data_IF_774621657497
#
_entry.id   IF_774621657497
#
_cell.length_a   1.000
_cell.length_b   1.000
_cell.length_c   1.000
_cell.angle_alpha   90.00
_cell.angle_beta   90.00
_cell.angle_gamma   90.00
#
_symmetry.space_group_name_H-M   'P 1'
#
loop_
_entity.id
_entity.type
_entity.pdbx_description
1 polymer ?
#
# COMPACT_ATOMS: atom_id res chain seq x y z
N UNK A 1 19.28 4.14 11.76
CA UNK A 1 17.83 4.08 11.22
C UNK A 1 17.41 5.74 11.25
N UNK A 2 17.95 6.48 12.25
CA UNK A 2 17.49 7.88 12.08
C UNK A 2 17.56 9.15 11.58
N UNK A 3 19.12 9.04 10.91
CA UNK A 3 19.81 9.82 10.73
C UNK A 3 19.76 9.93 9.50
N UNK A 4 19.07 9.04 8.07
CA UNK A 4 18.86 8.88 6.52
C UNK A 4 17.20 9.86 6.84
N UNK A 5 16.99 9.15 7.46
CA UNK A 5 15.17 9.59 7.60
C UNK A 5 15.24 11.49 8.00
N UNK A 6 16.27 11.73 8.89
CA UNK A 6 16.28 13.09 8.91
C UNK A 6 17.03 14.10 8.05
N UNK A 7 17.83 13.73 7.85
CA UNK A 7 18.60 14.02 6.19
C UNK A 7 17.60 13.99 4.91
N UNK A 8 16.94 13.44 4.72
CA UNK A 8 15.74 13.38 3.53
C UNK A 8 15.07 14.46 3.69
N UNK A 9 14.13 14.41 4.96
CA UNK A 9 13.35 15.42 5.77
C UNK A 9 14.14 16.97 5.34
N UNK A 10 15.27 16.99 5.92
CA UNK A 10 15.74 18.04 5.81
C UNK A 10 16.02 18.59 4.09
N UNK A 11 16.22 17.94 3.72
CA UNK A 11 16.38 18.16 1.97
C UNK A 11 14.98 18.42 0.72
N UNK A 12 13.98 18.14 1.65
CA UNK A 12 12.85 18.25 1.41
C UNK A 12 12.40 19.49 1.59
N UNK A 13 12.30 19.87 2.95
CA UNK A 13 12.22 21.09 3.41
C UNK A 13 13.01 22.72 2.68
N UNK A 14 14.33 22.14 2.77
CA UNK A 14 14.76 22.95 1.95
C UNK A 14 14.72 23.35 0.61
N UNK A 15 14.08 21.83 -0.26
CA UNK A 15 13.29 22.10 -1.38
C UNK A 15 11.79 22.74 -1.92
N UNK A 16 11.11 23.29 -0.72
CA UNK A 16 10.28 23.58 -0.43
C UNK A 16 9.83 24.96 -1.12
N UNK A 17 9.06 25.40 -1.48
CA UNK A 17 8.91 26.96 -2.09
C UNK A 17 8.84 28.14 -1.60
N UNK A 18 9.93 29.10 -1.76
CA UNK A 18 10.23 29.88 -0.77
C UNK A 18 8.96 30.63 -0.80
N UNK A 19 8.03 30.75 0.83
CA UNK A 19 7.02 31.54 0.48
C UNK A 19 7.09 33.22 1.37
N UNK A 20 6.41 33.68 1.34
CA UNK A 20 6.28 34.94 1.98
C UNK A 20 5.86 34.58 3.36
N UNK A 21 6.65 35.07 3.77
CA UNK A 21 6.62 35.13 6.18
C UNK A 21 5.05 35.06 5.91
N UNK A 22 4.13 35.74 5.73
CA UNK A 22 2.51 35.97 5.91
C UNK A 22 1.79 34.62 5.46
N UNK A 23 2.54 34.01 4.61
CA UNK A 23 1.66 32.76 3.45
C UNK A 23 2.48 31.86 3.93
N UNK A 24 3.21 31.51 4.42
CA UNK A 24 4.13 30.20 5.16
C UNK A 24 2.98 30.12 6.73
N UNK A 25 2.78 31.56 7.38
CA UNK A 25 2.50 31.25 8.60
C UNK A 25 0.88 31.05 8.73
N UNK A 26 0.02 31.19 7.27
CA UNK A 26 -1.21 30.88 7.33
C UNK A 26 -1.06 29.23 6.70
N UNK A 27 -0.09 28.96 6.18
CA UNK A 27 -0.22 27.55 5.83
C UNK A 27 0.32 26.82 7.08
N UNK A 28 1.21 27.27 7.95
CA UNK A 28 1.69 26.50 8.64
C UNK A 28 0.48 26.32 10.26
N UNK A 29 -0.95 27.07 10.29
CA UNK A 29 -1.95 27.49 10.91
C UNK A 29 -2.62 25.99 9.96
N UNK A 30 -3.19 26.34 9.23
CA UNK A 30 -3.65 25.84 8.52
C UNK A 30 -3.12 23.82 8.78
N UNK A 31 -2.15 23.50 8.51
CA UNK A 31 -1.35 22.52 8.42
C UNK A 31 -1.63 21.81 9.91
N UNK A 32 -1.42 22.69 11.18
CA UNK A 32 -1.71 22.56 12.21
C UNK A 32 -2.92 21.70 12.55
N UNK A 33 -3.84 22.53 11.76
CA UNK A 33 -5.48 22.36 11.97
C UNK A 33 -5.62 20.78 10.84
N UNK A 34 -4.92 20.88 10.05
CA UNK A 34 -4.84 19.45 10.18
C UNK A 34 -4.30 18.26 10.79
N UNK A 35 -2.93 18.59 11.13
CA UNK A 35 -2.75 17.62 11.92
C UNK A 35 -3.10 17.24 13.31
N UNK A 36 -4.31 18.13 13.93
CA UNK A 36 -5.17 17.95 14.78
C UNK A 36 -5.73 17.15 14.61
N UNK A 37 -6.90 17.69 13.34
CA UNK A 37 -8.03 16.33 12.94
C UNK A 37 -7.28 15.38 12.88
N UNK A 38 -6.08 14.97 11.85
CA UNK A 38 -5.76 13.51 12.12
C UNK A 38 -5.56 13.11 13.59
N UNK A 39 -5.11 13.64 14.77
CA UNK A 39 -4.42 12.66 15.98
C UNK A 39 -5.83 12.33 16.44
N UNK A 40 -7.19 13.51 16.72
CA UNK A 40 -8.39 13.27 17.25
C UNK A 40 -9.05 12.34 16.32
N UNK A 41 -8.98 11.81 15.65
CA UNK A 41 -9.03 10.61 14.49
C UNK A 41 -8.93 9.40 15.10
N UNK A 42 -7.75 9.43 15.14
CA UNK A 42 -6.71 8.35 16.12
C UNK A 42 -7.09 7.80 17.17
N UNK A 43 -7.42 9.33 18.27
CA UNK A 43 -7.43 9.12 19.27
C UNK A 43 -9.05 8.31 19.18
N UNK A 44 -9.72 8.61 18.36
CA UNK A 44 -11.52 8.33 18.34
C UNK A 44 -11.32 6.61 18.51
N UNK A 45 -10.88 6.09 17.19
CA UNK A 45 -10.47 4.68 16.65
C UNK A 45 -9.38 4.02 18.09
N UNK A 46 -8.45 4.65 18.57
CA UNK A 46 -7.79 4.04 19.91
C UNK A 46 -9.05 3.82 20.60
N UNK A 47 -10.16 4.78 21.22
CA UNK A 47 -10.87 4.81 22.06
C UNK A 47 -11.60 3.78 21.79
N UNK A 48 -12.24 3.39 20.59
CA UNK A 48 -13.45 2.30 20.23
C UNK A 48 -13.23 1.15 19.86
N UNK A 49 -11.65 0.86 19.72
CA UNK A 49 -10.94 -0.15 19.82
C UNK A 49 -10.99 -0.70 21.32
N UNK A 50 -10.75 -0.12 21.96
CA UNK A 50 -10.45 0.06 23.66
C UNK A 50 -11.94 -0.72 24.06
N UNK A 51 -12.62 -0.40 23.51
CA UNK A 51 -13.89 -0.17 24.33
C UNK A 51 -15.33 -1.45 23.70
N UNK A 52 -14.38 -2.03 22.34
CA UNK A 52 -14.49 -3.07 21.62
C UNK A 52 -15.94 -2.75 20.42
N UNK A 53 -15.92 -1.31 20.20
CA UNK A 53 -16.80 -0.99 19.53
C UNK A 53 -16.14 -0.80 17.89
N UNK A 54 -14.86 -0.78 17.67
CA UNK A 54 -14.06 -0.94 16.77
C UNK A 54 -13.27 -1.95 16.18
N UNK A 55 -12.87 -2.85 15.57
CA UNK A 55 -11.95 -3.72 14.72
C UNK A 55 -10.55 -4.02 15.32
N UNK A 56 -9.76 -4.83 16.15
CA UNK A 56 -8.47 -4.67 16.73
C UNK A 56 -7.53 -4.22 15.74
N UNK A 57 -7.63 -4.93 14.94
CA UNK A 57 -6.92 -4.21 13.62
C UNK A 57 -6.23 -3.23 12.86
N UNK A 58 -7.21 -2.58 13.38
CA UNK A 58 -7.78 -0.96 13.02
C UNK A 58 -8.14 -0.78 11.07
N UNK A 59 -8.81 -1.92 11.12
CA UNK A 59 -9.66 -1.82 9.77
C UNK A 59 -11.02 -0.71 9.78
N UNK A 60 -11.63 -0.58 10.59
CA UNK A 60 -12.48 0.40 10.56
C UNK A 60 -12.06 1.73 10.96
N UNK A 61 -11.00 2.19 10.71
CA UNK A 61 -10.19 3.30 10.37
C UNK A 61 -9.93 3.69 8.91
N UNK A 62 -10.78 4.92 8.48
CA UNK A 62 -10.85 5.50 6.92
C UNK A 62 -11.39 6.77 7.11
N UNK A 63 -10.58 7.92 7.16
CA UNK A 63 -10.76 9.07 6.97
C UNK A 63 -9.87 9.57 5.53
N UNK A 64 -10.27 10.56 4.93
CA UNK A 64 -10.02 11.06 3.66
C UNK A 64 -10.23 12.87 3.55
N UNK A 65 -9.11 13.38 3.31
CA UNK A 65 -8.66 15.11 2.93
C UNK A 65 -8.50 15.24 2.04
N UNK A 66 -9.23 15.58 0.64
CA UNK A 66 -8.65 16.16 -0.59
C UNK A 66 -8.01 17.34 -0.61
N UNK A 67 -7.16 17.56 -0.73
CA UNK A 67 -6.21 18.37 -1.38
C UNK A 67 -6.67 19.85 -1.93
N UNK A 68 -7.91 19.44 -3.11
CA UNK A 68 -8.47 20.81 -3.39
C UNK A 68 -9.17 21.49 -2.23
N UNK A 69 -9.34 20.85 -1.04
CA UNK A 69 -9.86 21.49 0.04
C UNK A 69 -9.03 22.89 0.99
N UNK A 70 -7.29 22.47 0.40
CA UNK A 70 -6.73 23.59 0.75
C UNK A 70 -5.80 23.94 0.05
N UNK A 71 -5.54 25.41 0.57
CA UNK A 71 -4.70 25.71 -0.47
C UNK A 71 -3.38 25.12 -0.76
N UNK A 72 -2.44 25.95 -1.82
CA UNK A 72 -1.62 25.07 -3.20
C UNK A 72 -0.28 25.62 -1.90
N UNK A 73 -0.30 26.05 -0.78
CA UNK A 73 1.19 26.68 -0.27
C UNK A 73 0.99 25.55 0.73
N UNK A 74 -0.24 25.59 1.17
CA UNK A 74 -0.66 24.53 2.93
C UNK A 74 0.21 22.92 2.20
N UNK A 75 -0.55 22.59 0.79
CA UNK A 75 -0.05 21.41 0.67
C UNK A 75 1.19 21.11 0.37
N UNK A 76 1.76 22.23 -0.05
CA UNK A 76 3.34 21.97 -0.15
C UNK A 76 3.79 21.69 1.15
N UNK A 77 3.91 22.93 2.06
CA UNK A 77 3.96 22.96 3.24
C UNK A 77 3.87 21.19 3.63
N UNK A 78 2.41 20.50 3.74
CA UNK A 78 2.29 19.25 4.65
C UNK A 78 3.34 18.27 3.68
N UNK A 79 3.01 17.98 2.44
CA UNK A 79 3.98 17.40 1.67
C UNK A 79 5.36 17.30 2.50
N UNK A 80 6.21 18.56 2.72
CA UNK A 80 7.35 18.64 3.18
C UNK A 80 7.20 18.23 4.36
N UNK A 81 6.36 18.58 5.42
CA UNK A 81 6.42 18.60 6.80
C UNK A 81 6.34 16.63 7.04
N UNK A 82 5.06 16.26 6.08
CA UNK A 82 4.95 14.93 6.55
C UNK A 82 5.73 13.62 5.75
N UNK A 83 6.44 14.12 5.13
CA UNK A 83 8.10 13.47 4.88
C UNK A 83 6.83 12.55 3.43
N UNK A 84 8.21 11.07 3.25
CA UNK A 84 7.70 10.31 2.81
C UNK A 84 8.37 9.31 3.70
N UNK A 85 7.51 7.83 3.94
CA UNK A 85 7.80 6.61 4.28
C UNK A 85 8.88 5.90 3.78
N UNK A 86 8.55 4.64 4.03
CA UNK A 86 8.76 3.55 3.22
C UNK A 86 8.35 2.59 2.43
N UNK A 87 6.90 2.87 2.13
CA UNK A 87 5.99 2.10 1.63
C UNK A 87 5.61 2.54 0.49
N UNK A 88 5.17 1.94 -0.63
CA UNK A 88 4.88 2.45 -2.25
C UNK A 88 4.08 1.62 -2.74
N UNK A 89 2.94 1.97 -3.37
CA UNK A 89 2.41 1.22 -3.95
C UNK A 89 1.62 1.59 -4.89
N UNK A 90 1.48 1.20 -5.97
CA UNK A 90 1.05 1.63 -7.34
C UNK A 90 -0.01 0.41 -8.39
N UNK A 91 -0.80 1.09 -8.53
CA UNK A 91 -2.17 0.44 -8.94
C UNK A 91 -2.27 0.79 -10.29
N UNK A 92 -3.12 -0.06 -10.78
CA UNK A 92 -3.16 -0.38 -12.46
C UNK A 92 -1.95 0.40 -13.47
N UNK A 93 -0.62 -0.20 -12.98
CA UNK A 93 0.19 0.23 -13.98
C UNK A 93 0.59 1.78 -13.74
N UNK A 94 0.35 2.37 -12.59
CA UNK A 94 0.55 3.61 -12.40
C UNK A 94 -0.59 4.80 -12.73
N UNK A 95 -1.56 3.87 -13.05
CA UNK A 95 -2.74 4.79 -12.95
C UNK A 95 -3.15 5.65 -11.35
N UNK A 96 -3.05 5.15 -10.12
CA UNK A 96 -2.31 5.49 -9.05
C UNK A 96 -1.21 5.28 -8.19
N UNK A 97 -0.92 5.71 -7.18
CA UNK A 97 -0.37 5.71 -6.74
C UNK A 97 -0.37 6.16 -4.94
N UNK A 98 0.21 5.30 -3.97
CA UNK A 98 -0.02 5.54 -2.73
C UNK A 98 0.97 5.62 -2.07
N UNK A 99 1.83 6.14 -1.17
CA UNK A 99 3.29 6.01 -0.64
C UNK A 99 2.41 6.41 1.15
N UNK A 100 3.14 5.79 2.33
CA UNK A 100 3.08 6.21 3.43
C UNK A 100 3.37 7.64 3.54
N UNK A 101 3.94 8.45 4.81
CA UNK A 101 4.45 8.86 5.08
C UNK A 101 4.67 8.64 6.94
N UNK A 102 5.70 9.86 6.92
CA UNK A 102 6.53 9.59 8.15
C UNK A 102 5.06 9.69 9.62
N UNK A 103 3.76 9.43 9.46
CA UNK A 103 2.86 9.30 10.17
C UNK A 103 2.13 8.10 9.93
N UNK A 104 2.56 7.02 10.56
CA UNK A 104 1.99 5.79 10.46
C UNK A 104 0.27 5.73 10.28
N UNK A 105 -0.10 5.37 9.15
CA UNK A 105 -1.12 4.89 8.89
C UNK A 105 -1.92 6.22 8.19
N UNK A 106 -1.01 6.97 7.50
CA UNK A 106 -1.46 8.43 7.05
C UNK A 106 -0.75 8.36 5.57
N UNK A 107 -1.68 8.17 4.42
CA UNK A 107 -1.31 7.91 2.86
C UNK A 107 -0.79 9.23 2.32
N UNK A 108 -0.28 9.20 1.14
CA UNK A 108 -0.72 10.63 0.47
C UNK A 108 -1.06 9.09 -0.87
N UNK A 109 -2.38 9.90 -1.19
CA UNK A 109 -2.81 8.90 -2.44
C UNK A 109 -3.18 10.02 -3.74
N UNK A 110 -2.56 9.45 -4.88
CA UNK A 110 -2.81 10.22 -5.91
C UNK A 110 -3.16 9.30 -7.43
N UNK A 111 -4.52 10.24 -7.48
CA UNK A 111 -4.88 9.12 -8.81
C UNK A 111 -5.41 10.23 -9.78
N UNK A 112 -5.00 9.17 -10.99
CA UNK A 112 -4.78 9.52 -12.68
C UNK A 112 -3.80 9.53 -13.08
N UNK A 113 -4.06 9.96 -14.30
CA UNK A 113 -2.55 9.34 -14.81
C UNK A 113 -1.62 10.52 -14.99
N UNK A 114 -1.73 11.67 -14.70
CA UNK A 114 -1.22 13.13 -14.25
C UNK A 114 -0.95 13.09 -12.31
N UNK A 115 -1.70 12.42 -11.68
CA UNK A 115 -1.92 12.66 -10.33
C UNK A 115 -2.84 14.16 -10.12
N UNK A 116 -3.61 13.75 -11.13
CA UNK A 116 -4.82 15.35 -10.79
C UNK A 116 -5.79 15.00 -9.83
N UNK A 117 -5.64 13.93 -9.08
CA UNK A 117 -6.38 13.80 -7.51
C UNK A 117 -5.46 13.35 -6.32
N UNK A 118 -5.31 14.74 -5.39
CA UNK A 118 -4.31 14.00 -4.64
C UNK A 118 -5.48 14.15 -2.91
N UNK A 119 -5.18 12.94 -2.35
CA UNK A 119 -5.42 13.47 -0.71
C UNK A 119 -4.75 12.59 0.27
N UNK A 120 -4.44 13.11 1.23
CA UNK A 120 -4.23 12.36 2.15
C UNK A 120 -5.66 11.23 2.55
N UNK A 121 -5.26 9.94 3.14
CA UNK A 121 -5.83 9.10 3.84
C UNK A 121 -4.94 8.65 5.12
N UNK A 122 -6.23 8.47 5.58
CA UNK A 122 -5.92 8.08 7.47
C UNK A 122 -6.43 6.41 7.18
N UNK A 123 -5.70 5.46 7.22
CA UNK A 123 -5.83 4.20 7.11
C UNK A 123 -4.68 2.92 7.48
N UNK A 124 -5.09 2.00 8.05
CA UNK A 124 -4.82 0.68 8.04
C UNK A 124 -3.57 0.53 6.97
N UNK A 125 -4.66 0.43 5.86
CA UNK A 125 -4.27 0.34 3.86
C UNK A 125 -5.48 1.02 3.87
N UNK A 126 -5.13 2.02 2.56
CA UNK A 126 -6.01 2.27 1.82
C UNK A 126 -6.78 1.60 1.61
N UNK A 127 -8.11 1.87 1.01
CA UNK A 127 -9.65 1.35 0.96
C UNK A 127 -9.22 0.80 -1.23
N UNK A 128 -8.41 1.25 -1.53
CA UNK A 128 -8.09 1.39 -3.50
C UNK A 128 -7.37 0.36 -3.11
N UNK A 129 -5.98 0.02 -2.35
CA UNK A 129 -5.33 -0.94 -2.09
C UNK A 129 -6.20 -2.42 -1.97
N UNK A 130 -6.59 -2.16 -1.00
CA UNK A 130 -7.43 -3.75 -0.98
C UNK A 130 -8.87 -3.72 -2.03
N UNK A 131 -9.14 -2.76 -2.67
CA UNK A 131 -10.44 -2.83 -3.57
C UNK A 131 -9.29 -3.85 -5.09
N UNK A 132 -8.23 -3.45 -5.48
CA UNK A 132 -7.54 -3.77 -6.44
C UNK A 132 -6.86 -4.73 -6.16
N UNK A 133 -6.51 -5.11 -4.59
CA UNK A 133 -5.96 -6.42 -4.70
C UNK A 133 -7.44 -7.84 -4.36
N UNK A 134 -8.25 -7.10 -4.19
CA UNK A 134 -9.61 -7.98 -4.13
C UNK A 134 -10.28 -8.42 -5.34
N UNK A 135 -9.28 -7.92 -6.37
CA UNK A 135 -9.61 -8.25 -8.02
C UNK A 135 -8.89 -9.32 -8.41
N UNK A 136 -9.67 -10.04 -9.24
CA UNK A 136 -9.08 -11.38 -9.88
C UNK A 136 -9.65 -12.58 -9.96
N UNK A 137 -9.25 -13.10 -10.52
CA UNK A 137 -10.15 -15.03 -10.33
C UNK A 137 -10.12 -15.59 -9.67
N UNK A 138 -11.20 -16.37 -8.67
CA UNK A 138 -10.85 -16.86 -7.83
C UNK A 138 -10.52 -18.26 -7.70
N UNK A 139 -9.84 -18.87 -8.73
CA UNK A 139 -9.02 -20.27 -8.86
C UNK A 139 -8.14 -19.85 -10.35
N UNK A 140 -6.82 -20.08 -9.77
CA UNK A 140 -5.31 -20.36 -10.59
C UNK A 140 -5.86 -21.34 -11.55
N UNK A 141 -5.86 -20.84 -13.07
CA UNK A 141 -6.19 -21.46 -14.69
C UNK A 141 -5.53 -22.73 -14.44
N UNK A 142 -6.00 -23.81 -14.76
CA UNK A 142 -5.59 -24.92 -15.13
C UNK A 142 -4.06 -24.72 -16.72
N UNK A 143 -3.02 -25.26 -16.51
CA UNK A 143 -1.97 -25.67 -16.80
C UNK A 143 -2.06 -26.23 -18.31
N UNK A 144 -2.45 -26.09 -19.12
CA UNK A 144 -2.94 -26.56 -20.65
C UNK A 144 -1.69 -26.81 -21.85
N UNK A 145 -1.26 -28.28 -21.57
CA UNK A 145 -0.07 -28.65 -22.43
C UNK A 145 0.96 -27.95 -21.69
N UNK A 146 1.64 -28.46 -20.50
CA UNK A 146 3.07 -27.77 -20.23
C UNK A 146 3.93 -28.46 -21.03
N UNK A 147 5.08 -27.46 -21.34
CA UNK A 147 6.17 -28.23 -21.75
C UNK A 147 7.09 -29.35 -21.16
N UNK A 148 7.60 -29.92 -21.81
CA UNK A 148 8.75 -31.16 -21.05
C UNK A 148 9.34 -30.69 -20.14
N UNK A 149 9.89 -29.65 -19.66
CA UNK A 149 10.60 -29.32 -18.69
C UNK A 149 9.79 -28.73 -17.53
N UNK A 150 8.26 -28.89 -17.73
CA UNK A 150 7.37 -28.21 -16.20
C UNK A 150 7.32 -29.27 -15.30
N UNK A 151 7.48 -29.61 -14.27
CA UNK A 151 7.94 -30.84 -13.29
C UNK A 151 6.58 -30.17 -12.12
N UNK A 152 6.93 -28.90 -11.80
CA UNK A 152 6.73 -28.63 -10.04
C UNK A 152 5.59 -27.93 -9.82
N UNK A 153 5.21 -26.92 -10.96
CA UNK A 153 4.27 -25.76 -11.29
C UNK A 153 2.50 -26.38 -11.11
N UNK A 154 2.63 -27.37 -11.76
CA UNK A 154 1.46 -28.12 -11.85
C UNK A 154 0.94 -28.53 -10.47
N UNK A 155 1.83 -28.70 -9.77
CA UNK A 155 1.63 -29.59 -8.30
C UNK A 155 1.15 -27.74 -7.33
N UNK A 156 2.40 -27.09 -7.60
CA UNK A 156 2.43 -25.45 -6.95
C UNK A 156 1.07 -25.44 -7.06
N UNK A 157 0.67 -25.10 -8.54
CA UNK A 157 -0.79 -24.37 -8.86
C UNK A 157 -2.15 -25.07 -8.09
N UNK A 158 -1.72 -26.33 -8.02
CA UNK A 158 -2.82 -26.67 -7.44
C UNK A 158 -3.20 -26.96 -5.96
N UNK A 159 -1.60 -26.52 -5.01
CA UNK A 159 -1.65 -25.92 -3.93
C UNK A 159 -2.19 -24.92 -3.76
N UNK A 160 -1.83 -24.08 -4.67
CA UNK A 160 -2.34 -22.09 -4.54
C UNK A 160 -3.90 -22.48 -4.12
N UNK A 161 -4.44 -23.26 -5.55
CA UNK A 161 -5.97 -23.43 -5.49
C UNK A 161 -6.90 -24.27 -4.57
N UNK A 162 -5.86 -25.35 -3.57
CA UNK A 162 -6.46 -25.97 -2.38
C UNK A 162 -6.58 -24.80 -1.02
N UNK A 163 -5.37 -24.13 -1.06
CA UNK A 163 -5.27 -22.50 -0.57
C UNK A 163 -6.62 -21.68 0.03
N UNK A 164 -6.54 -21.47 -1.18
CA UNK A 164 -7.76 -20.52 -1.86
C UNK A 164 -8.88 -21.22 -1.72
N UNK A 165 -9.29 -22.44 -1.51
CA UNK A 165 -10.70 -23.25 -1.30
C UNK A 165 -10.21 -23.23 0.08
N UNK A 166 -9.78 -23.43 1.01
CA UNK A 166 -9.67 -23.78 2.36
C UNK A 166 -9.95 -22.11 2.96
N UNK A 167 -9.80 -21.34 2.59
CA UNK A 167 -9.18 -19.81 3.40
C UNK A 167 -9.66 -19.45 2.91
N UNK A 168 -10.74 -18.10 3.87
CA UNK A 168 -11.15 -17.34 3.21
C UNK A 168 -10.14 -16.10 4.20
N UNK A 169 -9.42 -15.62 2.83
CA UNK A 169 -8.24 -14.94 2.90
C UNK A 169 -8.71 -13.32 3.23
N UNK A 170 -9.88 -13.03 3.55
CA UNK A 170 -10.62 -11.72 4.01
C UNK A 170 -10.73 -11.86 5.38
N UNK A 171 -10.52 -12.96 5.93
CA UNK A 171 -10.66 -13.13 7.41
C UNK A 171 -9.82 -13.54 8.29
N UNK A 172 -8.87 -14.10 7.48
CA UNK A 172 -7.53 -15.22 7.91
C UNK A 172 -6.41 -13.70 8.61
N UNK A 173 -6.06 -13.99 10.01
CA UNK A 173 -5.18 -13.30 10.75
C UNK A 173 -3.78 -12.93 9.73
N UNK A 174 -3.22 -11.84 9.86
CA UNK A 174 -1.72 -11.78 9.24
C UNK A 174 -0.71 -13.32 9.32
N UNK A 175 -0.67 -12.98 10.45
CA UNK A 175 -0.20 -13.99 11.15
C UNK A 175 -0.42 -15.61 10.51
N UNK A 176 -1.30 -16.45 9.66
CA UNK A 176 -1.78 -17.50 9.66
C UNK A 176 -2.09 -17.14 8.22
N UNK A 177 -1.73 -16.29 7.49
CA UNK A 177 -1.63 -16.34 5.86
C UNK A 177 -0.92 -17.24 5.04
N UNK A 178 -1.53 -18.37 4.45
CA UNK A 178 -0.84 -19.32 3.46
C UNK A 178 0.11 -19.01 3.03
N UNK A 179 1.40 -19.75 2.63
CA UNK A 179 2.77 -19.11 1.83
C UNK A 179 2.69 -20.40 1.58
N UNK A 180 3.17 -20.54 0.33
CA UNK A 180 4.28 -21.27 -0.63
C UNK A 180 5.71 -20.58 -1.33
N UNK A 181 6.54 -21.54 -0.16
CA UNK A 181 7.78 -20.99 -0.51
C UNK A 181 8.57 -21.57 -2.01
N UNK A 182 8.80 -20.36 -2.65
CA UNK A 182 8.79 -21.00 -4.21
C UNK A 182 10.69 -21.44 -4.13
N UNK A 183 11.70 -20.80 -2.99
CA UNK A 183 13.09 -20.87 -2.66
C UNK A 183 13.17 -22.08 -2.55
N UNK A 184 12.57 -23.08 -1.87
CA UNK A 184 12.91 -24.15 -1.46
C UNK A 184 12.45 -25.26 -2.46
N UNK A 185 11.66 -25.21 -3.44
CA UNK A 185 11.64 -25.72 -4.26
C UNK A 185 12.32 -26.19 -5.49
N UNK A 186 12.95 -27.56 -5.79
CA UNK A 186 13.39 -27.88 -7.37
C UNK A 186 13.01 -27.43 -8.79
N UNK A 187 12.86 -25.83 -8.73
CA UNK A 187 12.23 -25.76 -9.57
C UNK A 187 12.78 -25.37 -11.41
N UNK A 188 12.70 -25.97 -12.10
CA UNK A 188 13.43 -25.91 -13.40
C UNK A 188 12.64 -24.22 -13.72
N UNK A 189 14.04 -23.76 -14.91
CA UNK A 189 13.06 -22.68 -15.86
C UNK A 189 11.69 -22.39 -16.41
N UNK A 190 11.60 -23.62 -16.80
CA UNK A 190 10.04 -24.08 -17.03
C UNK A 190 9.09 -24.08 -16.51
N UNK A 191 9.31 -24.28 -14.94
CA UNK A 191 8.40 -24.20 -13.87
C UNK A 191 8.41 -22.68 -13.72
N UNK A 192 9.26 -21.71 -13.09
CA UNK A 192 9.10 -20.66 -13.10
C UNK A 192 8.28 -19.54 -14.55
N UNK A 193 8.58 -20.09 -15.72
CA UNK A 193 7.95 -19.63 -16.47
C UNK A 193 6.68 -19.86 -16.69
N UNK A 194 5.89 -20.84 -16.13
CA UNK A 194 4.84 -21.53 -16.76
C UNK A 194 4.01 -20.82 -14.99
N UNK A 195 4.32 -20.67 -13.94
CA UNK A 195 4.04 -20.28 -12.49
C UNK A 195 4.11 -18.86 -13.16
N UNK A 196 4.66 -17.79 -13.38
CA UNK A 196 5.02 -16.91 -13.81
C UNK A 196 3.44 -16.44 -15.15
N UNK A 197 3.40 -17.22 -15.93
CA UNK A 197 2.83 -16.98 -17.08
C UNK A 197 0.93 -17.03 -16.81
N UNK A 198 0.84 -18.16 -16.34
CA UNK A 198 -0.13 -18.67 -15.45
C UNK A 198 -0.84 -17.90 -14.54
N UNK A 199 -0.20 -17.34 -13.70
CA UNK A 199 -0.60 -16.76 -12.37
C UNK A 199 -0.45 -15.16 -12.61
N UNK A 200 0.44 -14.84 -13.85
CA UNK A 200 0.20 -13.20 -14.30
C UNK A 200 0.20 -12.10 -13.42
N UNK A 201 0.43 -11.14 -13.95
CA UNK A 201 0.36 -9.60 -12.80
C UNK A 201 -0.59 -8.57 -12.80
N UNK A 202 -1.17 -8.90 -11.41
CA UNK A 202 -2.35 -8.27 -11.20
C UNK A 202 -2.54 -6.35 -10.63
N UNK A 203 -3.29 -5.83 -10.12
CA UNK A 203 -3.21 -4.65 -10.40
C UNK A 203 -2.30 -3.71 -9.33
N UNK A 204 -1.76 -4.77 -8.59
CA UNK A 204 -1.26 -4.09 -7.27
C UNK A 204 0.61 -4.42 -7.37
N UNK A 205 1.18 -3.12 -7.47
CA UNK A 205 2.68 -3.30 -6.94
C UNK A 205 2.82 -2.31 -6.03
N UNK A 206 2.99 -3.12 -4.97
CA UNK A 206 4.06 -2.75 -3.77
C UNK A 206 5.59 -2.60 -3.13
N UNK A 207 6.37 -1.76 -2.84
CA UNK A 207 7.92 -1.78 -2.60
C UNK A 207 7.45 -1.26 -1.34
N UNK A 208 8.48 -2.30 -0.74
CA UNK A 208 8.98 -1.20 0.58
C UNK A 208 10.62 -1.11 0.49
N UNK A 209 10.90 0.29 0.98
CA UNK A 209 11.70 0.72 0.60
C UNK A 209 13.26 1.12 1.79
N UNK A 210 12.59 0.36 3.17
CA UNK A 210 13.51 0.33 3.66
C UNK A 210 14.80 -0.26 3.92
N UNK A 211 15.93 -1.00 4.90
CA UNK A 211 17.27 -1.24 5.07
C UNK A 211 17.40 -2.22 3.68
N UNK A 212 16.25 -3.15 3.47
CA UNK A 212 16.57 -4.08 2.11
C UNK A 212 15.22 -3.59 1.20
N UNK A 213 15.43 -3.55 0.15
CA UNK A 213 14.47 -3.60 -0.62
C UNK A 213 13.51 -4.96 -0.92
N UNK A 214 11.95 -5.06 -0.41
CA UNK A 214 10.89 -5.72 -1.04
C UNK A 214 10.02 -5.42 -1.67
N UNK A 215 10.19 -6.36 -2.96
CA UNK A 215 8.53 -6.09 -3.31
C UNK A 215 8.01 -7.02 -3.61
N UNK A 216 6.26 -6.75 -3.55
CA UNK A 216 5.52 -7.49 -3.63
C UNK A 216 4.40 -7.01 -5.18
N UNK A 217 3.89 -7.94 -5.44
CA UNK A 217 3.26 -7.88 -6.90
C UNK A 217 2.15 -9.11 -6.96
N UNK A 218 0.17 -8.09 -6.45
CA UNK A 218 -0.18 -9.50 -7.08
C UNK A 218 -0.45 -9.95 -8.23
N UNK A 219 -1.02 -10.88 -8.16
CA UNK A 219 -1.33 -11.60 -9.50
C UNK A 219 -3.00 -11.51 -9.77
N UNK A 220 -3.08 -12.23 -11.18
CA UNK A 220 -4.52 -12.03 -11.25
C UNK A 220 -5.58 -12.67 -11.06
N UNK A 221 -4.95 -13.60 -10.59
CA UNK A 221 -5.86 -14.85 -8.96
C UNK A 221 -5.39 -13.90 -7.91
N UNK A 222 -7.01 -13.69 -7.14
CA UNK A 222 -7.04 -13.19 -6.05
C UNK A 222 -5.97 -13.75 -4.42
N UNK A 223 -5.91 -13.05 -3.68
CA UNK A 223 -4.82 -13.30 -2.81
C UNK A 223 -3.59 -13.17 -2.34
#
# INVERSE_FOLDING_TARGET
MSENLTLDHARRWAAMPKMAPEVEKRAALEAIGFLRDVAERLEQETAAIREGRAPADGSGLHAVWDFSAFAPETIDFLIALLGEGEVRITLCGGESKTGDTLVPGLWRVQTGRSGENNSFVLARIPRAVEHFADRGLDRVPKLVNPDRDVFAATAILAEINELLEKSDLRTLPESTAPMVELSRQPLTPGDLTALYSTLGTGDVDAALLGFARSTMTSTTVRG
#
